data_IF_325980952003
#
_entry.id   IF_325980952003
#
_cell.length_a   1.000
_cell.length_b   1.000
_cell.length_c   1.000
_cell.angle_alpha   90.00
_cell.angle_beta   90.00
_cell.angle_gamma   90.00
#
_symmetry.space_group_name_H-M   'P 1'
#
loop_
_entity.id
_entity.type
_entity.pdbx_description
1 polymer ?
#
# COMPACT_ATOMS: atom_id res chain seq x y z
N UNK A 1 29.09 22.73 0.08
CA UNK A 1 27.97 22.09 -1.05
C UNK A 1 28.10 21.46 -2.41
N UNK A 2 28.56 20.27 -2.17
CA UNK A 2 28.70 19.85 -3.46
C UNK A 2 27.53 19.38 -4.99
N UNK A 3 27.92 19.17 -5.91
CA UNK A 3 26.80 19.01 -6.82
C UNK A 3 26.30 17.45 -6.49
N UNK A 4 26.93 16.66 -6.32
CA UNK A 4 26.61 15.40 -6.15
C UNK A 4 25.64 15.40 -4.82
N UNK A 5 25.59 16.39 -3.71
CA UNK A 5 24.46 16.85 -2.85
C UNK A 5 23.30 17.41 -3.12
N UNK A 6 23.58 18.16 -4.56
CA UNK A 6 22.14 18.66 -4.61
C UNK A 6 21.55 17.91 -5.46
N UNK A 7 21.95 17.18 -6.73
CA UNK A 7 21.64 16.02 -7.71
C UNK A 7 20.95 14.73 -6.74
N UNK A 8 21.71 14.44 -5.57
CA UNK A 8 20.94 13.55 -3.94
C UNK A 8 19.64 14.23 -3.19
N UNK A 9 19.84 14.95 -3.50
CA UNK A 9 18.36 15.91 -2.81
C UNK A 9 17.16 16.07 -3.83
N UNK A 10 17.92 16.22 -4.59
CA UNK A 10 16.79 15.99 -5.66
C UNK A 10 15.99 14.92 -6.39
N UNK A 11 16.79 13.99 -6.32
CA UNK A 11 16.16 12.64 -6.63
C UNK A 11 15.67 12.04 -5.10
N UNK A 12 15.77 12.40 -4.32
CA UNK A 12 15.42 12.26 -2.72
C UNK A 12 13.39 12.99 -2.93
N UNK A 13 13.76 14.57 -3.29
CA UNK A 13 12.75 14.72 -4.00
C UNK A 13 11.44 13.94 -4.78
N UNK A 14 12.25 13.68 -5.73
CA UNK A 14 11.23 13.14 -6.91
C UNK A 14 10.95 11.69 -6.51
N UNK A 15 11.36 11.17 -5.82
CA UNK A 15 11.36 9.13 -5.30
C UNK A 15 9.82 9.91 -4.97
N UNK A 16 9.13 10.33 -4.12
CA UNK A 16 7.48 9.88 -3.77
C UNK A 16 6.86 10.51 -4.76
N UNK A 17 7.20 11.42 -5.49
CA UNK A 17 6.32 11.58 -7.17
C UNK A 17 6.46 11.01 -7.75
N UNK A 18 7.76 9.59 -8.03
CA UNK A 18 7.66 8.84 -9.12
C UNK A 18 6.93 7.71 -8.33
N UNK A 19 6.84 6.98 -7.44
CA UNK A 19 6.14 5.96 -6.86
C UNK A 19 4.17 6.32 -6.77
N UNK A 20 3.81 7.91 -6.69
CA UNK A 20 2.91 8.57 -6.75
C UNK A 20 2.16 7.99 -7.77
N UNK A 21 2.99 8.15 -9.09
CA UNK A 21 2.61 7.94 -10.54
C UNK A 21 2.67 6.43 -10.60
N UNK A 22 3.36 5.40 -10.11
CA UNK A 22 3.38 4.00 -9.95
C UNK A 22 2.34 3.96 -9.53
N UNK A 23 1.42 4.27 -8.25
CA UNK A 23 0.62 3.90 -7.59
C UNK A 23 -0.92 4.53 -7.87
N UNK A 24 -1.08 5.37 -8.95
CA UNK A 24 -2.04 5.72 -9.71
C UNK A 24 -2.30 4.60 -10.72
N UNK A 25 -0.73 4.73 -11.77
CA UNK A 25 -0.72 3.70 -12.47
C UNK A 25 -1.29 2.13 -12.07
N UNK A 26 -1.28 1.68 -10.73
CA UNK A 26 -1.71 0.51 -10.55
C UNK A 26 -3.09 0.32 -10.04
N UNK A 27 -3.76 1.50 -9.37
CA UNK A 27 -5.14 1.78 -9.24
C UNK A 27 -5.84 1.87 -10.51
N UNK A 28 -5.70 2.85 -11.14
CA UNK A 28 -5.86 2.21 -12.66
C UNK A 28 -6.11 0.94 -13.64
N UNK A 29 -4.86 0.39 -13.46
CA UNK A 29 -5.07 -1.10 -14.32
C UNK A 29 -6.12 -1.53 -13.13
N UNK A 30 -6.17 -1.95 -12.19
CA UNK A 30 -7.03 -2.80 -11.00
C UNK A 30 -8.70 -2.21 -11.29
N UNK A 31 -8.50 -0.74 -11.59
CA UNK A 31 -10.17 -0.27 -11.78
C UNK A 31 -10.49 -0.73 -13.26
N UNK A 32 -9.74 -0.59 -14.42
CA UNK A 32 -9.70 -0.91 -15.64
C UNK A 32 -9.98 -2.56 -15.75
N UNK A 33 -9.08 -3.14 -14.95
CA UNK A 33 -9.14 -5.15 -14.88
C UNK A 33 -11.04 -5.28 -14.19
N UNK A 34 -10.80 -4.50 -13.19
CA UNK A 34 -12.38 -4.86 -13.03
C UNK A 34 -13.71 -4.54 -13.82
N UNK A 35 -13.41 -3.37 -14.55
CA UNK A 35 -14.72 -2.94 -15.82
C UNK A 35 -14.51 -4.04 -16.87
N UNK A 36 -13.79 -4.79 -16.83
CA UNK A 36 -13.75 -5.73 -18.23
C UNK A 36 -15.25 -6.56 -17.80
N UNK A 37 -15.47 -6.63 -16.85
CA UNK A 37 -16.68 -7.61 -16.84
C UNK A 37 -17.73 -6.99 -16.81
N UNK A 38 -17.75 -5.77 -17.07
CA UNK A 38 -18.91 -4.85 -17.00
C UNK A 38 -19.30 -4.76 -18.84
N UNK A 39 -20.38 -3.87 -18.98
CA UNK A 39 -20.90 -3.95 -20.50
C UNK A 39 -20.07 -2.79 -21.10
N UNK A 40 -19.44 -2.91 -22.52
CA UNK A 40 -18.70 -2.01 -22.98
C UNK A 40 -19.02 -0.22 -22.82
N UNK A 41 -19.64 0.13 -22.56
CA UNK A 41 -20.56 1.35 -22.19
C UNK A 41 -19.35 1.83 -21.19
N UNK A 42 -19.74 0.96 -19.80
CA UNK A 42 -19.07 1.31 -18.34
C UNK A 42 -17.39 1.11 -18.69
N UNK A 43 -16.69 0.54 -19.59
CA UNK A 43 -15.50 0.78 -19.65
C UNK A 43 -14.83 1.99 -19.30
N UNK A 44 -14.06 1.53 -17.90
CA UNK A 44 -13.47 3.08 -17.78
C UNK A 44 -11.83 2.98 -17.99
N UNK A 45 -11.21 4.10 -18.87
CA UNK A 45 -9.78 3.93 -19.51
C UNK A 45 -8.85 3.51 -17.93
N UNK A 46 -7.73 2.68 -18.24
CA UNK A 46 -7.03 2.89 -16.89
C UNK A 46 -6.01 4.18 -16.53
N UNK A 47 -6.30 5.25 -17.22
CA UNK A 47 -5.56 6.26 -17.29
C UNK A 47 -6.41 7.27 -16.86
N UNK A 48 -7.69 6.68 -16.07
CA UNK A 48 -8.45 7.73 -15.78
C UNK A 48 -7.97 8.44 -14.22
N UNK A 49 -7.36 7.11 -13.33
CA UNK A 49 -6.91 8.04 -12.23
C UNK A 49 -5.81 9.59 -12.53
N UNK A 50 -5.36 9.63 -13.49
CA UNK A 50 -4.60 10.82 -14.18
C UNK A 50 -4.97 12.10 -14.25
N UNK A 51 -6.47 11.54 -15.18
CA UNK A 51 -7.69 12.74 -15.55
C UNK A 51 -8.13 13.41 -14.50
N UNK A 52 -8.70 12.08 -13.29
CA UNK A 52 -9.50 12.25 -12.41
C UNK A 52 -8.36 13.68 -11.22
N UNK A 53 -7.26 12.97 -10.90
CA UNK A 53 -6.41 13.71 -9.96
C UNK A 53 -6.67 15.37 -10.81
N UNK A 54 -6.36 15.86 -12.22
CA UNK A 54 -6.27 16.83 -12.52
C UNK A 54 -7.42 17.27 -12.44
N UNK A 55 -8.84 16.61 -12.86
CA UNK A 55 -10.09 17.36 -12.70
C UNK A 55 -10.06 18.15 -11.14
N UNK A 56 -10.08 17.17 -10.10
CA UNK A 56 -10.46 17.53 -9.27
C UNK A 56 -9.42 19.17 -8.17
N UNK A 57 -8.14 19.02 -8.80
CA UNK A 57 -7.57 20.10 -8.76
C UNK A 57 -8.09 21.20 -9.10
N UNK A 58 -8.59 21.31 -10.41
CA UNK A 58 -8.64 22.41 -11.20
C UNK A 58 -9.86 22.66 -10.83
N UNK A 59 -11.05 21.92 -10.26
CA UNK A 59 -12.74 22.37 -10.22
C UNK A 59 -12.73 23.50 -9.06
N UNK A 60 -13.49 24.45 -8.97
CA UNK A 60 -12.84 25.63 -7.69
C UNK A 60 -14.04 24.79 -6.29
N UNK A 61 -12.89 24.57 -5.44
CA UNK A 61 -13.52 23.70 -4.38
C UNK A 61 -13.89 24.56 -3.26
N UNK A 62 -14.84 24.73 -2.25
CA UNK A 62 -15.26 25.11 -0.87
C UNK A 62 -14.17 24.72 0.29
N UNK A 63 -13.65 25.88 0.80
CA UNK A 63 -12.67 25.60 2.17
C UNK A 63 -13.85 25.02 2.99
N UNK A 64 -13.73 23.41 3.88
CA UNK A 64 -14.27 22.84 4.91
C UNK A 64 -13.90 23.26 6.28
N UNK A 65 -12.79 23.67 6.22
CA UNK A 65 -11.99 24.78 7.17
C UNK A 65 -10.75 23.79 7.61
N UNK A 66 -9.94 24.16 8.93
CA UNK A 66 -8.45 23.85 9.00
C UNK A 66 -8.32 22.75 9.58
N UNK A 67 -9.30 22.26 10.13
CA UNK A 67 -9.11 20.53 10.75
C UNK A 67 -9.23 19.50 9.23
N UNK A 68 -10.17 19.91 8.87
CA UNK A 68 -9.98 18.97 7.15
C UNK A 68 -8.71 18.81 6.61
N UNK A 69 -8.63 20.23 6.35
CA UNK A 69 -7.63 20.06 5.91
C UNK A 69 -6.29 19.50 6.24
N UNK A 70 -6.18 19.80 7.62
CA UNK A 70 -4.64 19.43 8.02
C UNK A 70 -4.65 18.08 8.15
N UNK A 71 -5.33 17.25 8.20
CA UNK A 71 -5.61 15.66 8.20
C UNK A 71 -5.85 15.04 6.72
N UNK A 72 -6.21 16.09 5.77
CA UNK A 72 -5.94 14.93 4.56
C UNK A 72 -4.40 15.59 4.27
N UNK A 73 -3.48 16.95 4.47
CA UNK A 73 -2.38 17.26 4.20
C UNK A 73 -1.43 15.83 4.91
N UNK A 74 -1.46 15.78 6.69
CA UNK A 74 -1.10 15.03 7.26
C UNK A 74 -1.26 13.69 6.62
N UNK A 75 -2.40 12.70 6.20
CA UNK A 75 -2.35 11.66 5.62
C UNK A 75 -1.61 11.37 4.29
N UNK A 76 -1.42 12.51 3.77
CA UNK A 76 -0.46 12.49 2.38
C UNK A 76 0.81 12.36 2.67
N UNK A 77 1.52 13.47 3.85
CA UNK A 77 2.81 13.82 4.18
C UNK A 77 3.05 13.02 4.63
N UNK A 78 2.63 11.94 5.73
CA UNK A 78 2.54 10.60 6.09
C UNK A 78 3.54 9.30 4.68
N UNK A 79 2.75 8.29 3.76
CA UNK A 79 3.58 8.13 2.75
C UNK A 79 4.45 8.48 2.00
N UNK A 80 4.94 9.78 1.90
CA UNK A 80 5.87 10.44 1.40
C UNK A 80 7.02 10.51 2.28
N UNK A 81 6.77 10.86 3.28
CA UNK A 81 8.33 10.25 4.15
C UNK A 81 8.86 8.56 4.57
N UNK A 82 7.68 7.79 4.08
CA UNK A 82 8.05 6.68 4.34
C UNK A 82 8.74 6.16 3.10
N UNK A 83 8.49 6.76 2.34
CA UNK A 83 9.03 6.35 0.85
C UNK A 83 10.32 6.69 0.81
N UNK A 84 10.86 7.74 1.68
CA UNK A 84 11.98 8.04 2.33
C UNK A 84 13.18 7.12 3.07
N UNK A 85 12.29 6.59 3.73
CA UNK A 85 12.43 5.49 4.93
C UNK A 85 13.08 3.98 4.24
N UNK A 86 12.51 4.00 2.67
CA UNK A 86 12.88 2.55 2.20
C UNK A 86 14.32 2.34 1.76
N UNK A 87 14.93 1.45 2.13
CA UNK A 87 15.89 1.01 1.57
C UNK A 87 16.22 0.40 0.15
N UNK A 88 16.24 1.15 -0.66
CA UNK A 88 16.60 1.41 -1.71
C UNK A 88 18.09 1.72 -2.62
N UNK A 89 18.97 0.41 -3.33
CA UNK A 89 20.11 0.08 -3.94
C UNK A 89 20.74 1.39 -4.41
N UNK A 90 20.02 2.00 -4.89
CA UNK A 90 20.28 3.05 -5.90
C UNK A 90 20.09 4.65 -5.67
N UNK A 91 19.92 4.97 -4.73
CA UNK A 91 19.46 6.20 -3.98
C UNK A 91 19.76 6.04 -2.55
N UNK A 92 20.44 7.37 -1.87
CA UNK A 92 20.63 7.39 -0.28
C UNK A 92 19.73 8.11 -0.01
N UNK A 93 18.32 6.96 0.44
CA UNK A 93 17.45 7.52 0.86
C UNK A 93 18.08 7.34 2.52
N UNK A 94 16.75 7.96 3.43
CA UNK A 94 17.10 8.05 5.15
C UNK A 94 16.83 6.68 5.83
N UNK A 95 16.59 5.87 5.09
CA UNK A 95 17.01 3.92 5.13
C UNK A 95 17.90 3.64 6.35
N UNK A 96 18.44 4.72 7.15
CA UNK A 96 19.18 4.23 7.99
C UNK A 96 17.94 4.24 10.05
N UNK A 97 17.06 5.05 9.29
CA UNK A 97 15.90 5.35 10.44
C UNK A 97 14.64 4.91 10.27
N UNK A 98 15.00 3.93 9.20
CA UNK A 98 13.43 2.72 8.40
C UNK A 98 13.70 1.83 9.04
N UNK A 99 12.56 1.95 10.44
CA UNK A 99 12.35 0.57 11.39
C UNK A 99 11.02 0.15 10.23
N UNK A 100 10.81 -1.42 10.67
CA UNK A 100 9.73 -1.78 10.73
C UNK A 100 8.09 -1.38 11.00
N UNK A 101 8.56 -1.00 12.24
CA UNK A 101 7.14 -0.58 12.99
C UNK A 101 7.20 0.58 12.57
N UNK A 102 7.99 1.75 11.96
CA UNK A 102 7.78 3.36 11.39
C UNK A 102 7.27 3.38 10.71
N UNK A 103 7.82 2.53 9.41
CA UNK A 103 6.90 1.89 7.98
C UNK A 103 5.60 1.31 7.82
N UNK A 104 5.60 0.47 8.94
CA UNK A 104 3.84 -0.45 9.04
C UNK A 104 2.88 0.30 10.12
N UNK A 105 3.61 1.13 11.34
CA UNK A 105 2.31 2.36 11.61
C UNK A 105 2.29 2.99 11.17
N UNK A 106 3.09 3.48 10.25
CA UNK A 106 3.08 4.97 9.17
C UNK A 106 2.03 4.57 8.22
N UNK A 107 2.23 3.42 7.59
CA UNK A 107 0.99 3.27 6.81
C UNK A 107 -0.38 2.93 7.45
N UNK A 108 -0.63 2.41 8.46
CA UNK A 108 -1.54 2.12 9.02
C UNK A 108 -2.60 3.67 9.35
N UNK A 109 -1.06 4.70 10.20
CA UNK A 109 -1.94 6.05 10.21
C UNK A 109 -2.16 7.12 9.40
N UNK A 110 -1.63 6.44 7.71
CA UNK A 110 -2.22 7.26 7.08
C UNK A 110 -3.46 6.82 6.74
N UNK A 111 -3.78 5.28 6.73
CA UNK A 111 -5.19 5.08 6.59
C UNK A 111 -6.15 5.76 7.35
N UNK A 112 -5.72 5.43 8.61
CA UNK A 112 -6.64 6.51 9.91
C UNK A 112 -6.72 7.48 9.78
N UNK A 113 -5.83 8.35 9.27
CA UNK A 113 -5.82 10.23 9.00
C UNK A 113 -6.69 9.84 8.23
N UNK A 114 -6.80 9.37 7.03
CA UNK A 114 -7.40 9.69 5.85
C UNK A 114 -9.10 9.54 6.31
N UNK A 115 -9.39 8.03 6.91
CA UNK A 115 -11.05 7.78 7.27
C UNK A 115 -10.95 9.31 8.31
N UNK A 116 -10.33 9.58 9.53
CA UNK A 116 -10.65 10.57 10.05
C UNK A 116 -11.04 11.95 9.54
N UNK A 117 -10.42 12.27 8.58
CA UNK A 117 -10.27 13.53 7.77
C UNK A 117 -11.89 13.30 6.28
N UNK A 118 -11.74 11.95 6.34
CA UNK A 118 -13.10 11.73 5.49
C UNK A 118 -14.32 11.86 6.62
N UNK A 119 -14.62 11.52 7.89
CA UNK A 119 -15.69 11.82 8.45
C UNK A 119 -15.93 13.08 8.79
N UNK A 120 -14.99 13.82 9.25
CA UNK A 120 -14.71 14.61 9.62
C UNK A 120 -15.82 15.76 8.52
N UNK A 121 -16.26 15.33 7.02
CA UNK A 121 -16.30 15.99 6.26
C UNK A 121 -17.87 15.59 5.53
N UNK A 122 -18.12 14.17 6.37
CA UNK A 122 -19.95 13.66 6.51
C UNK A 122 -20.59 14.04 7.86
N UNK A 123 -21.40 15.62 8.40
CA UNK A 123 -22.17 15.23 9.14
C UNK A 123 -23.01 14.35 8.65
N UNK A 124 -23.56 13.62 9.79
CA UNK A 124 -24.70 12.57 9.49
C UNK A 124 -24.70 11.19 8.80
N UNK A 125 -24.27 9.79 8.86
CA UNK A 125 -24.72 8.64 8.82
C UNK A 125 -23.93 7.73 9.53
N UNK A 126 -25.32 7.10 10.47
CA UNK A 126 -25.09 6.64 12.10
C UNK A 126 -24.52 5.35 12.05
N UNK A 127 -24.63 4.41 10.84
CA UNK A 127 -25.21 3.00 10.95
C UNK A 127 -23.79 2.30 9.68
N UNK A 128 -24.21 2.86 8.29
CA UNK A 128 -23.45 1.90 7.36
C UNK A 128 -21.42 1.87 7.71
N UNK A 129 -20.96 3.04 8.74
CA UNK A 129 -19.53 3.37 8.59
C UNK A 129 -19.03 2.40 9.39
N UNK A 130 -19.39 2.08 10.42
CA UNK A 130 -18.97 1.18 11.28
C UNK A 130 -18.11 0.21 11.18
N UNK A 131 -19.15 -0.75 10.14
CA UNK A 131 -18.42 -1.96 9.25
C UNK A 131 -17.23 -1.55 8.28
N UNK A 132 -17.21 -0.65 7.88
CA UNK A 132 -15.96 -0.43 6.90
C UNK A 132 -14.87 -0.21 8.00
N UNK A 133 -15.20 0.53 9.07
CA UNK A 133 -13.57 0.91 9.56
C UNK A 133 -12.58 -0.55 10.12
N UNK A 134 -13.37 -1.58 10.65
CA UNK A 134 -12.89 -2.90 10.57
C UNK A 134 -12.57 -3.14 9.19
N UNK A 135 -13.06 -2.79 8.28
CA UNK A 135 -12.63 -4.48 7.11
C UNK A 135 -10.88 -3.25 6.37
N UNK A 136 -11.29 -1.49 6.82
CA UNK A 136 -10.19 -1.26 6.43
C UNK A 136 -8.84 -1.36 7.22
N UNK A 137 -9.03 -1.67 8.57
CA UNK A 137 -7.92 -1.68 9.87
C UNK A 137 -7.61 -3.27 9.81
N UNK A 138 -8.37 -4.38 9.53
CA UNK A 138 -8.13 -5.28 9.43
C UNK A 138 -6.89 -5.60 8.61
N UNK A 139 -6.81 -5.04 7.40
CA UNK A 139 -6.32 -5.36 6.13
C UNK A 139 -4.68 -4.61 6.50
N UNK A 140 -4.92 -3.85 7.23
CA UNK A 140 -3.45 -2.95 7.68
C UNK A 140 -2.67 -4.18 8.70
N UNK A 141 -3.79 -4.35 9.54
CA UNK A 141 -3.33 -5.19 10.57
C UNK A 141 -2.85 -6.52 10.64
N UNK A 142 -3.11 -7.43 9.31
CA UNK A 142 -2.99 -8.40 8.88
C UNK A 142 -1.46 -8.84 8.44
N UNK A 143 -1.00 -7.20 6.94
CA UNK A 143 -0.21 -6.77 7.04
C UNK A 143 1.07 -6.57 7.79
N UNK A 144 0.71 -6.04 8.95
CA UNK A 144 1.82 -5.69 10.06
C UNK A 144 2.06 -7.27 10.57
N UNK A 145 1.12 -7.98 10.97
CA UNK A 145 1.62 -9.18 11.36
C UNK A 145 2.23 -10.08 10.48
N UNK A 146 2.30 -10.05 9.43
CA UNK A 146 3.10 -10.14 8.00
C UNK A 146 4.62 -9.94 8.15
N UNK A 147 4.38 -9.25 8.64
CA UNK A 147 5.72 -7.89 8.13
C UNK A 147 6.73 -8.44 9.89
N UNK A 148 6.02 -8.80 10.63
CA UNK A 148 6.83 -9.02 12.01
C UNK A 148 7.19 -10.95 11.91
N UNK A 149 6.16 -11.44 11.47
CA UNK A 149 6.83 -12.87 10.84
C UNK A 149 7.59 -12.70 10.47
N UNK A 150 8.63 -11.63 8.97
CA UNK A 150 9.42 -11.63 8.54
C UNK A 150 10.47 -11.31 9.72
N UNK A 151 10.52 -10.32 10.34
CA UNK A 151 11.13 -9.67 11.55
C UNK A 151 11.64 -10.53 12.58
N UNK A 152 10.83 -11.52 13.10
CA UNK A 152 11.28 -12.87 14.02
C UNK A 152 12.06 -13.55 13.30
N UNK A 153 12.03 -14.18 11.75
CA UNK A 153 12.73 -15.06 11.30
C UNK A 153 14.16 -14.15 10.95
N UNK A 154 14.65 -12.75 10.84
CA UNK A 154 15.79 -12.16 10.75
C UNK A 154 16.50 -11.89 11.99
N UNK A 155 15.24 -11.77 13.12
CA UNK A 155 16.06 -11.12 14.64
C UNK A 155 16.34 -9.98 14.35
N UNK A 156 15.58 -9.38 13.54
CA UNK A 156 15.72 -7.93 13.25
C UNK A 156 14.61 -6.96 13.15
N UNK A 157 14.56 -5.56 14.04
CA UNK A 157 13.30 -4.45 13.32
C UNK A 157 13.82 -3.70 12.15
N UNK A 158 15.43 -3.36 12.00
CA UNK A 158 15.67 -2.66 10.91
C UNK A 158 15.40 -3.07 9.48
N UNK A 159 14.57 -2.38 8.52
CA UNK A 159 14.72 -2.51 7.15
C UNK A 159 15.89 -3.24 6.48
N UNK A 160 17.34 -2.31 6.68
CA UNK A 160 18.12 -2.64 6.15
C UNK A 160 19.00 -3.89 6.26
N UNK A 161 18.70 -4.50 8.01
CA UNK A 161 19.29 -5.57 8.40
C UNK A 161 18.62 -6.66 7.82
N UNK A 162 16.97 -6.82 7.49
CA UNK A 162 16.61 -7.66 6.66
C UNK A 162 16.54 -7.85 5.11
N UNK A 163 17.07 -6.93 4.84
CA UNK A 163 17.34 -6.51 3.39
C UNK A 163 18.77 -7.10 2.92
N UNK A 164 19.53 -7.05 3.96
CA UNK A 164 20.68 -7.34 3.96
C UNK A 164 21.37 -8.98 4.43
N UNK A 165 20.45 -9.62 5.00
CA UNK A 165 20.35 -10.69 5.27
C UNK A 165 19.81 -11.34 3.82
N UNK A 166 19.43 -11.26 2.99
CA UNK A 166 18.69 -11.43 2.05
C UNK A 166 19.89 -11.28 1.26
N UNK A 167 20.65 -10.64 0.71
CA UNK A 167 22.05 -10.61 0.22
C UNK A 167 23.21 -10.95 0.70
N UNK A 168 23.19 -11.60 1.84
CA UNK A 168 24.33 -12.54 2.44
C UNK A 168 24.61 -14.02 1.99
N UNK A 169 23.16 -14.54 1.73
CA UNK A 169 23.19 -15.93 0.79
C UNK A 169 23.18 -15.88 -0.33
N UNK A 170 23.26 -14.42 -0.91
CA UNK A 170 23.53 -14.57 -2.48
C UNK A 170 25.06 -14.06 -2.82
N UNK A 171 26.16 -13.91 -2.00
CA UNK A 171 27.13 -13.09 -2.36
C UNK A 171 28.47 -14.12 -1.77
N UNK A 172 27.88 -15.39 -0.47
CA UNK A 172 28.41 -16.03 0.22
C UNK A 172 29.48 -17.02 -0.80
N UNK A 173 29.00 -17.38 -2.05
CA UNK A 173 29.51 -18.41 -3.04
C UNK A 173 29.85 -19.97 -2.76
N UNK A 174 29.69 -20.29 -1.58
CA UNK A 174 30.30 -21.18 -1.08
C UNK A 174 28.99 -22.52 -0.56
N UNK A 175 29.30 -23.67 -1.39
CA UNK A 175 28.19 -25.05 -0.96
C UNK A 175 26.98 -24.66 -1.87
N UNK A 176 26.65 -26.00 -2.41
CA UNK A 176 25.47 -26.10 -3.02
C UNK A 176 24.60 -26.60 -2.80
N UNK A 177 24.56 -26.42 -1.04
CA UNK A 177 23.56 -26.75 -0.29
C UNK A 177 21.77 -25.59 0.30
N UNK A 178 21.55 -25.29 -1.51
CA UNK A 178 19.88 -24.98 -1.08
C UNK A 178 19.83 -23.89 -0.14
N UNK A 179 19.95 -22.38 -0.66
CA UNK A 179 19.49 -21.51 -0.06
C UNK A 179 18.79 -20.09 -1.29
N UNK A 180 17.82 -20.87 -2.16
CA UNK A 180 17.68 -19.94 -3.27
C UNK A 180 16.47 -18.92 -2.52
N UNK A 181 16.19 -17.98 -3.47
CA UNK A 181 14.83 -17.14 -3.07
C UNK A 181 13.57 -18.30 -3.28
N UNK A 182 13.59 -19.26 -3.83
CA UNK A 182 12.72 -20.51 -3.52
C UNK A 182 12.66 -21.02 -2.40
N UNK A 183 13.65 -21.04 -2.11
CA UNK A 183 13.58 -21.85 -0.37
C UNK A 183 13.31 -20.92 0.80
N UNK A 184 13.60 -19.70 0.85
CA UNK A 184 12.83 -18.35 1.58
C UNK A 184 11.53 -18.10 1.68
N UNK A 185 10.99 -18.23 0.26
CA UNK A 185 9.42 -17.70 -0.37
C UNK A 185 8.51 -19.19 0.02
N UNK A 186 9.10 -20.26 -0.28
CA UNK A 186 8.52 -21.81 -0.70
C UNK A 186 8.58 -22.74 0.64
N UNK A 187 10.15 -22.58 1.59
CA UNK A 187 10.56 -23.16 2.87
C UNK A 187 10.15 -22.42 3.88
N UNK A 188 10.34 -21.50 4.31
CA UNK A 188 10.30 -20.84 5.71
C UNK A 188 9.18 -19.99 5.98
N UNK A 189 8.70 -18.79 4.90
CA UNK A 189 7.53 -18.12 5.01
C UNK A 189 6.62 -18.08 4.00
N UNK A 190 5.66 -19.66 3.67
CA UNK A 190 4.83 -19.92 2.60
C UNK A 190 3.89 -19.25 2.82
N UNK A 191 3.17 -19.19 4.11
CA UNK A 191 2.03 -18.89 5.02
C UNK A 191 1.50 -17.13 4.63
N UNK A 192 2.93 -16.78 5.56
CA UNK A 192 3.23 -15.32 5.41
C UNK A 192 3.14 -14.50 4.54
N UNK A 193 4.00 -15.10 3.15
CA UNK A 193 3.78 -14.66 2.03
C UNK A 193 2.53 -14.79 1.44
N UNK A 194 1.86 -15.65 1.42
CA UNK A 194 0.42 -15.81 0.95
C UNK A 194 -0.83 -14.94 1.47
N UNK A 195 -0.31 -14.81 2.73
CA UNK A 195 -1.40 -14.13 3.66
C UNK A 195 -1.25 -12.38 3.21
N UNK A 196 0.25 -12.18 2.85
CA UNK A 196 0.28 -10.76 2.63
C UNK A 196 -0.46 -10.41 0.68
N UNK A 197 0.07 -11.19 -0.12
CA UNK A 197 -0.64 -11.11 -1.11
C UNK A 197 -2.63 -11.30 -1.19
N UNK A 198 -2.70 -11.96 -0.49
CA UNK A 198 -4.37 -12.13 -0.09
C UNK A 198 -4.85 -10.52 0.28
N UNK A 199 -3.57 -10.10 1.82
CA UNK A 199 -4.27 -8.82 2.42
C UNK A 199 -3.99 -8.07 1.51
N UNK A 200 -3.02 -7.84 0.52
CA UNK A 200 -3.31 -6.57 -0.77
C UNK A 200 -4.14 -7.04 -1.41
N UNK A 201 -4.71 -7.84 -2.14
CA UNK A 201 -5.98 -8.11 -2.87
C UNK A 201 -7.17 -7.54 -2.30
N UNK A 202 -7.40 -8.14 -1.20
CA UNK A 202 -8.43 -7.44 0.10
C UNK A 202 -8.21 -6.03 -0.15
N UNK A 203 -7.07 -5.44 0.06
CA UNK A 203 -6.68 -4.00 0.27
C UNK A 203 -7.20 -3.20 -0.81
N UNK A 204 -6.86 -3.73 -2.43
CA UNK A 204 -7.14 -3.14 -3.33
C UNK A 204 -9.13 -3.32 -3.92
N UNK A 205 -9.80 -4.58 -3.09
CA UNK A 205 -10.81 -4.65 -3.38
C UNK A 205 -11.33 -3.46 -2.69
N UNK A 206 -10.96 -3.13 -1.46
CA UNK A 206 -11.89 -2.41 -0.33
C UNK A 206 -11.30 -0.75 -0.92
N UNK A 207 -10.43 -0.51 -1.78
CA UNK A 207 -10.35 1.21 -2.06
C UNK A 207 -10.55 1.30 -3.36
N UNK A 208 -10.95 0.67 -4.08
CA UNK A 208 -11.71 0.62 -5.38
C UNK A 208 -13.33 0.25 -5.43
N UNK A 209 -14.07 0.17 -4.35
CA UNK A 209 -15.41 -0.12 -4.01
C UNK A 209 -16.06 0.89 -4.61
N UNK A 210 -17.47 0.57 -5.24
CA UNK A 210 -18.02 1.81 -6.01
C UNK A 210 -18.66 2.66 -5.10
N UNK A 211 -18.65 1.99 -3.45
CA UNK A 211 -19.06 3.19 -2.94
C UNK A 211 -18.28 4.14 -2.05
N UNK A 212 -16.78 4.24 -2.39
CA UNK A 212 -15.98 5.47 -2.06
C UNK A 212 -16.14 6.40 -3.65
N UNK A 213 -16.42 5.72 -4.95
CA UNK A 213 -16.53 6.49 -6.08
C UNK A 213 -17.97 7.26 -5.81
N UNK A 214 -18.90 7.08 -4.93
CA UNK A 214 -20.22 7.24 -4.80
C UNK A 214 -19.40 8.84 -4.31
N UNK A 215 -19.38 8.38 -2.96
CA UNK A 215 -18.65 9.43 -1.88
C UNK A 215 -17.46 10.52 -2.91
N UNK A 216 -16.90 9.94 -3.75
CA UNK A 216 -15.99 11.10 -4.49
C UNK A 216 -17.16 11.74 -5.40
N UNK A 217 -18.23 11.31 -5.90
CA UNK A 217 -19.40 11.69 -6.64
C UNK A 217 -19.89 12.74 -5.76
N UNK A 218 -20.19 12.45 -4.04
CA UNK A 218 -20.79 13.37 -3.52
C UNK A 218 -19.70 14.53 -3.34
N UNK A 219 -18.49 14.52 -3.03
CA UNK A 219 -17.12 14.82 -3.25
C UNK A 219 -17.64 16.56 -4.05
N UNK A 220 -17.84 15.76 -4.86
CA UNK A 220 -18.06 16.79 -6.36
C UNK A 220 -18.78 18.14 -6.23
N UNK A 221 -19.93 17.67 -5.07
CA UNK A 221 -20.58 19.46 -4.78
C UNK A 221 -19.82 20.16 -3.64
N UNK A 222 -18.62 20.83 -4.54
CA UNK A 222 -17.89 21.40 -3.44
C UNK A 222 -17.01 20.83 -2.71
N UNK A 223 -15.95 19.72 -3.02
CA UNK A 223 -14.89 19.71 -2.30
C UNK A 223 -13.99 19.04 -3.08
N UNK A 224 -13.95 18.65 -4.28
CA UNK A 224 -13.34 17.98 -5.40
C UNK A 224 -11.75 17.92 -4.81
N UNK A 225 -11.49 19.06 -4.43
CA UNK A 225 -9.73 19.17 -3.77
C UNK A 225 -9.08 17.73 -2.38
N UNK A 226 -10.25 17.77 -1.54
CA UNK A 226 -10.07 16.68 -0.90
C UNK A 226 -10.04 15.36 -1.70
N UNK A 227 -11.39 15.30 -2.55
CA UNK A 227 -11.06 13.76 -3.83
C UNK A 227 -9.80 13.52 -3.97
N UNK A 228 -9.39 14.70 -4.80
CA UNK A 228 -7.66 14.75 -5.69
C UNK A 228 -6.30 14.30 -4.37
N UNK A 229 -6.87 14.97 -3.12
CA UNK A 229 -5.96 14.63 -2.01
C UNK A 229 -6.45 12.74 -1.52
N UNK A 230 -7.03 12.43 -1.34
CA UNK A 230 -7.85 10.78 -1.12
C UNK A 230 -7.19 10.28 -1.89
N UNK A 231 -7.29 10.37 -3.52
CA UNK A 231 -6.79 9.63 -4.67
C UNK A 231 -4.79 9.35 -4.57
N UNK A 232 -4.50 10.59 -4.08
CA UNK A 232 -3.46 10.59 -4.19
C UNK A 232 -2.59 10.15 -3.33
N UNK A 233 -3.19 10.12 -1.74
CA UNK A 233 -2.83 9.45 -0.82
C UNK A 233 -2.80 7.93 -0.77
N UNK A 234 -4.17 7.34 -1.03
CA UNK A 234 -4.22 5.95 -1.70
C UNK A 234 -3.63 5.72 -2.53
N UNK A 235 -3.17 6.05 -3.44
CA UNK A 235 -2.37 5.51 -4.73
C UNK A 235 -0.57 5.38 -4.08
N UNK A 236 -0.46 6.30 -3.61
CA UNK A 236 0.71 6.35 -2.99
C UNK A 236 0.90 5.35 -1.86
N UNK A 237 0.20 4.97 -0.40
CA UNK A 237 -0.11 3.92 0.04
C UNK A 237 -0.47 2.53 -0.50
N UNK A 238 -0.69 2.27 -1.54
CA UNK A 238 -0.57 1.03 -2.29
C UNK A 238 0.71 0.75 -2.92
N UNK A 239 1.57 1.89 -3.47
CA UNK A 239 2.52 1.76 -3.90
C UNK A 239 3.32 1.47 -2.57
N UNK A 240 3.59 2.09 -1.39
CA UNK A 240 4.40 1.54 -0.59
C UNK A 240 3.92 0.49 -0.03
N UNK A 241 2.79 0.06 0.31
CA UNK A 241 2.33 -1.23 0.80
C UNK A 241 3.25 -2.32 -0.13
N UNK A 242 2.76 -2.57 -1.63
CA UNK A 242 3.97 -3.27 -2.53
C UNK A 242 5.58 -2.94 -2.37
N UNK A 243 5.58 -2.03 -2.04
CA UNK A 243 7.28 -2.00 -2.44
C UNK A 243 7.65 -2.31 -0.73
N UNK A 244 6.89 -2.31 0.13
CA UNK A 244 7.32 -2.87 1.78
C UNK A 244 7.31 -4.58 1.33
N UNK A 245 6.35 -4.65 0.85
CA UNK A 245 6.33 -6.80 0.40
C UNK A 245 6.94 -7.00 -0.51
N UNK A 246 8.04 -6.11 -1.27
CA UNK A 246 8.75 -6.58 -2.36
C UNK A 246 9.99 -6.44 -0.98
N UNK A 247 10.24 -5.46 -0.14
CA UNK A 247 11.24 -5.61 -0.05
C UNK A 247 11.95 -6.87 1.22
N UNK A 248 10.46 -6.98 2.25
CA UNK A 248 10.30 -7.99 2.90
C UNK A 248 10.33 -9.74 2.14
N UNK A 249 10.03 -9.43 0.71
CA UNK A 249 9.56 -10.99 0.56
C UNK A 249 10.39 -10.93 -0.91
N UNK A 250 10.45 -10.12 -1.03
CA UNK A 250 11.70 -10.23 -3.10
C UNK A 250 12.61 -9.39 -3.08
N UNK A 251 13.33 -9.09 -1.85
CA UNK A 251 15.04 -8.68 -1.36
C UNK A 251 15.29 -7.38 -1.96
N UNK A 252 15.85 -6.88 -1.76
CA UNK A 252 15.94 -5.39 -2.26
C UNK A 252 16.64 -5.27 -3.77
N UNK A 253 16.53 -3.88 -4.21
CA UNK A 253 16.93 -3.05 -5.41
C UNK A 253 16.99 -2.07 -5.36
N UNK A 254 17.54 -1.99 -7.16
CA UNK A 254 17.25 -0.51 -7.40
C UNK A 254 15.99 -0.05 -7.76
N UNK A 255 15.84 1.46 -7.59
CA UNK A 255 14.17 1.62 -8.01
C UNK A 255 13.38 1.13 -9.07
N UNK A 256 14.32 0.65 -10.29
CA UNK A 256 13.76 0.54 -11.06
C UNK A 256 13.21 -1.08 -10.69
N UNK A 257 14.33 -1.76 -10.64
CA UNK A 257 14.29 -3.24 -9.96
C UNK A 257 13.20 -3.72 -8.61
N UNK A 258 12.95 -2.78 -8.11
CA UNK A 258 11.93 -2.49 -7.00
C UNK A 258 10.60 -2.69 -8.00
N UNK A 259 10.34 -1.44 -8.59
CA UNK A 259 9.51 -1.33 -9.27
C UNK A 259 8.77 -2.40 -10.21
N UNK A 260 9.87 -3.49 -10.82
CA UNK A 260 9.15 -4.71 -11.12
C UNK A 260 8.87 -5.72 -10.77
N UNK A 261 9.78 -5.87 -9.52
CA UNK A 261 9.09 -6.66 -8.78
C UNK A 261 7.40 -5.86 -7.95
N UNK A 262 7.60 -5.17 -7.73
CA UNK A 262 6.61 -4.17 -7.24
C UNK A 262 4.91 -4.23 -8.70
N UNK A 263 5.48 -4.40 -9.84
CA UNK A 263 4.55 -5.35 -10.66
C UNK A 263 4.29 -6.69 -10.51
N UNK A 264 5.25 -7.48 -10.30
CA UNK A 264 5.11 -8.83 -9.90
C UNK A 264 4.12 -9.37 -9.06
N UNK A 265 4.12 -8.56 -7.83
CA UNK A 265 3.50 -8.46 -6.66
C UNK A 265 1.81 -8.33 -6.64
N UNK A 266 1.76 -7.15 -7.80
CA UNK A 266 0.44 -6.72 -8.12
C UNK A 266 -0.21 -7.30 -8.88
N UNK A 267 0.32 -8.25 -10.00
CA UNK A 267 -0.38 -9.39 -10.82
C UNK A 267 -1.25 -10.40 -9.83
N UNK A 268 -0.47 -11.67 -9.16
CA UNK A 268 -1.70 -11.97 -8.68
C UNK A 268 -2.31 -10.95 -6.98
N UNK A 269 -1.76 -10.26 -6.77
CA UNK A 269 -2.91 -9.43 -5.07
C UNK A 269 -4.02 -8.90 -6.39
N UNK A 270 -3.93 -8.39 -7.69
CA UNK A 270 -5.24 -7.86 -8.04
C UNK A 270 -6.35 -9.07 -8.73
N UNK A 271 -5.31 -9.63 -9.08
CA UNK A 271 -6.51 -11.04 -9.54
C UNK A 271 -7.46 -11.80 -7.69
N UNK A 272 -6.98 -11.44 -7.03
CA UNK A 272 -7.17 -11.59 -5.77
C UNK A 272 -8.25 -10.82 -5.36
N UNK A 273 -7.83 -9.57 -5.78
CA UNK A 273 -8.58 -8.59 -5.87
C UNK A 273 -9.98 -8.29 -6.27
N UNK A 274 -9.80 -9.05 -7.28
CA UNK A 274 -11.16 -8.92 -8.44
C UNK A 274 -12.23 -10.22 -8.04
N UNK A 275 -11.43 -11.26 -7.44
CA UNK A 275 -12.53 -12.53 -6.91
C UNK A 275 -13.08 -11.90 -5.99
N UNK A 276 -12.53 -11.50 -4.98
CA UNK A 276 -12.84 -10.70 -3.41
C UNK A 276 -14.22 -9.61 -4.00
N UNK A 277 -13.65 -8.73 -4.78
CA UNK A 277 -14.74 -7.80 -5.20
C UNK A 277 -16.04 -8.59 -6.47
N UNK A 278 -15.59 -9.29 -6.61
CA UNK A 278 -16.97 -10.03 -7.43
C UNK A 278 -17.85 -11.22 -6.56
N UNK A 279 -17.99 -11.38 -5.30
CA UNK A 279 -18.01 -12.39 -4.12
C UNK A 279 -18.52 -11.70 -2.95
N UNK A 280 -18.04 -10.30 -3.07
CA UNK A 280 -18.26 -9.85 -1.48
C UNK A 280 -19.63 -9.25 -1.17
N UNK A 281 -19.99 -9.70 -0.24
CA UNK A 281 -20.91 -8.55 0.30
C UNK A 281 -20.47 -7.95 1.66
N UNK A 282 -20.96 -7.34 1.74
CA UNK A 282 -20.59 -6.19 2.85
C UNK A 282 -19.77 -6.99 4.12
N UNK A 283 -20.82 -8.03 4.50
CA UNK A 283 -20.91 -9.31 5.60
C UNK A 283 -19.42 -10.53 5.70
N UNK A 284 -19.60 -10.48 4.12
CA UNK A 284 -18.73 -11.38 3.36
C UNK A 284 -17.03 -10.79 3.82
N UNK A 285 -16.86 -9.68 3.43
CA UNK A 285 -16.00 -8.92 3.52
C UNK A 285 -15.37 -8.73 5.66
N UNK A 286 -16.08 -8.45 6.37
CA UNK A 286 -15.96 -8.48 7.59
C UNK A 286 -15.24 -9.76 7.89
N UNK A 287 -16.04 -11.07 7.66
CA UNK A 287 -15.48 -12.33 8.23
C UNK A 287 -14.50 -12.25 7.14
N UNK A 288 -14.00 -12.43 5.97
CA UNK A 288 -12.65 -12.91 5.26
C UNK A 288 -11.45 -11.81 5.45
N UNK A 289 -12.21 -10.64 6.05
CA UNK A 289 -10.61 -9.69 6.77
C UNK A 289 -10.22 -9.94 7.85
N UNK A 290 -11.39 -10.46 8.98
CA UNK A 290 -11.61 -11.28 10.47
C UNK A 290 -10.36 -12.67 10.22
N UNK A 291 -11.23 -13.33 9.12
CA UNK A 291 -10.30 -14.50 8.87
C UNK A 291 -8.82 -14.37 8.38
N UNK A 292 -8.42 -13.48 7.15
CA UNK A 292 -6.82 -13.19 7.31
C UNK A 292 -6.31 -12.73 8.23
N UNK A 293 -6.81 -11.65 9.25
CA UNK A 293 -5.76 -11.49 10.35
C UNK A 293 -5.64 -12.57 11.20
N UNK A 294 -6.58 -13.40 11.86
CA UNK A 294 -6.52 -14.53 12.27
C UNK A 294 -5.43 -15.24 11.95
N UNK A 295 -5.33 -16.36 10.10
CA UNK A 295 -4.25 -16.78 9.87
C UNK A 295 -3.11 -16.08 9.82
N UNK A 296 -2.92 -14.92 10.10
CA UNK A 296 -1.75 -13.55 9.96
C UNK A 296 -1.30 -14.15 11.63
N UNK A 297 -2.31 -14.10 12.29
CA UNK A 297 -1.81 -14.24 13.61
C UNK A 297 -1.09 -15.82 13.94
N UNK A 298 -1.79 -17.14 13.39
CA UNK A 298 -1.30 -17.94 13.40
C UNK A 298 0.16 -18.20 12.53
N UNK A 299 0.08 -17.46 11.76
CA UNK A 299 1.24 -17.74 11.16
C UNK A 299 2.47 -16.89 11.69
N UNK A 300 2.14 -16.03 12.36
CA UNK A 300 3.35 -15.47 13.62
C UNK A 300 3.47 -16.36 14.92
N UNK A 301 2.65 -16.80 15.36
CA UNK A 301 2.47 -17.90 16.44
C UNK A 301 3.47 -18.63 16.23
N UNK A 302 3.23 -19.35 14.96
CA UNK A 302 3.91 -20.98 14.63
C UNK A 302 5.39 -20.60 13.88
N UNK A 303 5.58 -18.95 13.94
CA UNK A 303 6.91 -18.17 13.48
C UNK A 303 8.09 -18.65 14.97
N UNK A 304 7.08 -18.09 15.92
CA UNK A 304 7.62 -18.19 17.25
C UNK A 304 8.11 -18.87 18.00
N UNK A 305 7.47 -20.57 17.65
CA UNK A 305 7.74 -22.06 18.04
C UNK A 305 8.63 -22.37 17.57
#
# INVERSE_FOLDING_TARGET
MTIENILGAFVLLLLPLFYMFVGLFLVGVFQWLRNLSKPTDQHVPFWKPFTDVVAFFKEPSTDLGWLPNLLFILALAVPVFLVWLLPFTSVPTMAVHGDLLVVSFGLFASSLLMNLAAKSLVETSDKCQHAHGWNVWAVDLSLVLVAFVVAATVGSLKLTDIVNVQWGDILSGSSPSAFSFKDWLIGKLPLAGLLGIVSLGVYFANITQPFRQQCLESFHKGASKYAGMQLLTSSLNVAVRLILYSLLFLGPGSVLVTTLKVLMVFVPSALIGMLVSMVSSAKLMGYLNTLVVVLSFISLVLTSL
#
